data_IF_433420675482
#
_entry.id   IF_433420675482
#
_cell.length_a   1.000
_cell.length_b   1.000
_cell.length_c   1.000
_cell.angle_alpha   90.00
_cell.angle_beta   90.00
_cell.angle_gamma   90.00
#
_symmetry.space_group_name_H-M   'P 1'
#
loop_
_entity.id
_entity.type
_entity.pdbx_description
1 polymer ?
#
# COMPACT_ATOMS: atom_id res chain seq x y z
N UNK A 1 33.80 -13.93 -32.13
CA UNK A 1 33.07 -13.27 -31.29
C UNK A 1 32.63 -12.17 -31.69
N UNK A 2 31.29 -12.10 -31.37
CA UNK A 2 30.08 -10.91 -32.04
C UNK A 2 29.87 -10.30 -30.60
N UNK A 3 30.30 -9.11 -30.31
CA UNK A 3 30.38 -8.38 -29.19
C UNK A 3 28.62 -7.60 -29.08
N UNK A 4 28.14 -8.72 -28.25
CA UNK A 4 26.64 -7.81 -28.25
C UNK A 4 27.18 -6.54 -27.65
N UNK A 5 26.57 -5.22 -28.03
CA UNK A 5 26.68 -4.16 -27.26
C UNK A 5 25.62 -4.56 -25.53
N UNK A 6 26.23 -3.77 -24.85
CA UNK A 6 25.69 -3.94 -23.64
C UNK A 6 24.19 -3.52 -23.42
N UNK A 7 22.91 -4.13 -22.90
CA UNK A 7 22.04 -3.65 -23.35
C UNK A 7 21.92 -2.72 -22.70
N UNK A 8 21.23 -1.82 -22.90
CA UNK A 8 20.71 0.04 -22.08
C UNK A 8 21.06 -0.33 -20.54
N UNK A 9 22.02 -0.09 -20.34
CA UNK A 9 21.62 0.16 -18.31
C UNK A 9 20.01 0.35 -18.08
N UNK A 10 19.67 -0.48 -17.33
CA UNK A 10 18.23 -0.45 -16.61
C UNK A 10 18.54 0.63 -15.67
N UNK A 11 17.69 1.84 -15.63
CA UNK A 11 17.81 2.86 -14.42
C UNK A 11 17.56 2.16 -13.34
N UNK A 12 18.62 1.91 -12.51
CA UNK A 12 18.43 1.30 -11.40
C UNK A 12 18.55 2.15 -9.97
N UNK A 13 17.26 2.54 -9.22
CA UNK A 13 17.37 3.40 -8.20
C UNK A 13 17.33 2.11 -6.92
N UNK A 14 17.85 2.01 -5.51
CA UNK A 14 17.56 1.48 -4.47
C UNK A 14 16.29 1.17 -4.44
N UNK A 15 15.95 -0.32 -4.16
CA UNK A 15 14.25 -0.84 -3.65
C UNK A 15 13.93 -0.29 -2.80
N UNK A 16 14.88 0.25 -1.65
CA UNK A 16 13.95 1.00 -0.57
C UNK A 16 13.54 2.55 -0.94
N UNK A 17 14.57 3.00 -2.14
CA UNK A 17 13.61 4.19 -2.45
C UNK A 17 12.50 4.05 -3.14
N UNK A 18 12.55 2.76 -4.61
CA UNK A 18 11.50 2.55 -5.47
C UNK A 18 10.47 2.55 -4.53
N UNK A 19 10.03 1.23 -3.15
CA UNK A 19 9.25 1.46 -2.48
C UNK A 19 8.90 2.26 -1.42
N UNK A 20 9.16 3.16 -1.53
CA UNK A 20 8.77 4.57 -0.47
C UNK A 20 7.69 5.25 -1.66
N UNK A 21 8.61 5.26 -2.81
CA UNK A 21 7.93 6.22 -3.59
C UNK A 21 6.63 5.56 -4.40
N UNK A 22 6.81 4.24 -4.80
CA UNK A 22 5.90 3.33 -4.88
C UNK A 22 4.36 3.86 -3.71
N UNK A 23 4.34 3.92 -2.87
CA UNK A 23 3.59 3.97 -1.54
C UNK A 23 3.16 5.23 -1.42
N UNK A 24 4.14 6.24 -1.64
CA UNK A 24 3.55 7.82 -1.92
C UNK A 24 2.99 8.05 -3.18
N UNK A 25 2.84 7.48 -4.29
CA UNK A 25 2.12 7.52 -5.02
C UNK A 25 0.95 7.42 -5.01
N UNK A 26 0.96 5.85 -4.70
CA UNK A 26 -0.16 5.01 -4.39
C UNK A 26 -1.36 5.56 -3.29
N UNK A 27 -0.64 6.18 -2.14
CA UNK A 27 -1.38 6.71 -1.12
C UNK A 27 -1.80 7.84 -1.32
N UNK A 28 -1.21 8.75 -2.20
CA UNK A 28 -1.80 10.08 -2.59
C UNK A 28 -2.87 9.84 -3.77
N UNK A 29 -2.93 8.79 -4.48
CA UNK A 29 -4.38 8.54 -5.34
C UNK A 29 -5.39 8.17 -4.30
N UNK A 30 -4.78 6.99 -3.71
CA UNK A 30 -6.12 6.95 -2.63
C UNK A 30 -6.95 8.41 -1.54
N UNK A 31 -5.63 9.16 -1.60
CA UNK A 31 -6.01 10.31 -0.70
C UNK A 31 -7.22 11.57 -1.58
N UNK A 32 -6.59 11.14 -2.95
CA UNK A 32 -7.21 11.89 -3.83
C UNK A 32 -8.83 11.24 -4.12
N UNK A 33 -8.37 9.93 -4.33
CA UNK A 33 -9.61 9.03 -4.42
C UNK A 33 -9.98 7.78 -3.86
N UNK A 34 -10.50 8.11 -2.86
CA UNK A 34 -11.14 7.70 -1.26
C UNK A 34 -11.75 6.23 -2.04
N UNK A 35 -12.38 5.79 -3.24
CA UNK A 35 -12.84 4.67 -3.40
C UNK A 35 -12.13 3.25 -3.97
N UNK A 36 -10.71 3.72 -4.15
CA UNK A 36 -8.84 3.63 -4.71
C UNK A 36 -8.67 2.14 -3.06
N UNK A 37 -8.61 1.53 -3.62
CA UNK A 37 -7.78 0.72 -2.87
C UNK A 37 -6.66 -0.02 -3.14
N UNK A 38 -5.36 -0.43 -2.06
CA UNK A 38 -4.26 -0.87 -2.19
C UNK A 38 -4.45 -2.16 -2.12
N UNK A 39 -3.97 -3.18 -3.27
CA UNK A 39 -3.40 -4.59 -2.77
C UNK A 39 -2.14 -5.22 -2.82
N UNK A 40 -1.55 -6.24 -2.05
CA UNK A 40 -0.51 -6.69 -2.64
C UNK A 40 -0.41 -8.45 -2.75
N UNK A 41 -0.40 -8.33 -4.48
CA UNK A 41 -0.11 -9.37 -4.84
C UNK A 41 1.62 -10.02 -5.62
N UNK A 42 1.56 -11.23 -5.53
CA UNK A 42 2.66 -11.74 -5.92
C UNK A 42 2.22 -12.18 -7.27
N UNK A 43 2.79 -11.44 -7.97
CA UNK A 43 2.48 -11.91 -9.91
C UNK A 43 3.76 -13.29 -10.63
N UNK A 44 3.11 -14.08 -10.83
CA UNK A 44 4.27 -15.44 -11.31
C UNK A 44 5.67 -14.65 -12.00
N UNK A 45 5.71 -14.08 -12.59
CA UNK A 45 6.69 -13.32 -13.14
C UNK A 45 7.24 -11.95 -12.95
N UNK A 46 7.13 -11.28 -11.96
CA UNK A 46 6.93 -10.57 -11.33
C UNK A 46 7.46 -9.93 -10.13
N UNK A 47 7.04 -11.00 -9.33
CA UNK A 47 7.69 -11.02 -7.90
C UNK A 47 6.45 -10.35 -7.01
N UNK A 48 7.21 -9.52 -5.92
CA UNK A 48 5.75 -8.95 -5.16
C UNK A 48 5.29 -7.52 -5.62
N UNK A 49 4.46 -7.51 -5.99
CA UNK A 49 3.94 -6.03 -6.60
C UNK A 49 2.50 -5.15 -5.64
N UNK A 50 2.55 -3.65 -5.93
CA UNK A 50 1.30 -3.69 -5.21
C UNK A 50 0.15 -3.12 -6.44
N UNK A 51 -0.78 -3.21 -6.23
CA UNK A 51 -1.91 -2.96 -6.93
C UNK A 51 -2.78 -1.73 -6.68
N UNK A 52 -3.25 -1.26 -7.07
CA UNK A 52 -3.84 -0.07 -6.98
C UNK A 52 -5.36 -0.09 -7.92
N UNK A 53 -6.41 -0.35 -6.92
CA UNK A 53 -8.12 -0.33 -7.97
C UNK A 53 -8.78 -0.12 -7.90
N UNK A 54 -9.85 0.13 -8.07
CA UNK A 54 -11.20 0.39 -7.36
C UNK A 54 -12.00 -0.91 -7.30
N UNK A 55 -13.15 -0.84 -6.25
CA UNK A 55 -13.85 -2.02 -6.00
C UNK A 55 -14.53 -2.59 -6.33
N UNK A 56 -14.87 -2.20 -7.61
CA UNK A 56 -15.29 -3.25 -8.78
C UNK A 56 -14.23 -4.12 -9.64
N UNK A 57 -13.06 -3.30 -9.45
CA UNK A 57 -12.19 -4.12 -10.00
C UNK A 57 -11.62 -3.95 -11.36
N UNK A 58 -12.49 -2.76 -12.21
CA UNK A 58 -12.47 -2.07 -13.13
C UNK A 58 -11.33 -1.35 -14.06
N UNK A 59 -10.79 -0.95 -12.98
CA UNK A 59 -8.94 0.08 -13.24
C UNK A 59 -8.05 -0.83 -12.54
N UNK A 60 -7.29 -0.90 -12.56
CA UNK A 60 -5.96 -1.02 -12.40
C UNK A 60 -4.60 -1.02 -12.70
N UNK A 61 -3.76 -0.13 -11.76
CA UNK A 61 -2.63 0.44 -11.78
C UNK A 61 -1.41 -0.44 -11.01
N UNK A 62 -0.83 -0.93 -11.42
CA UNK A 62 0.04 -1.87 -10.86
C UNK A 62 1.94 -1.01 -10.69
N UNK A 63 2.02 -1.26 -9.57
CA UNK A 63 3.41 -0.65 -9.14
C UNK A 63 4.49 -2.27 -9.07
N UNK A 64 5.69 -1.83 -10.15
CA UNK A 64 6.58 -2.70 -9.98
C UNK A 64 7.60 -2.06 -9.77
N UNK A 65 8.78 -2.85 -8.74
CA UNK A 65 9.93 -2.41 -8.55
C UNK A 65 11.33 -2.42 -9.74
N UNK A 66 10.54 -3.52 -10.69
CA UNK A 66 11.59 -3.20 -12.04
C UNK A 66 11.28 -2.31 -12.97
N UNK A 67 9.66 -2.40 -13.06
CA UNK A 67 9.17 -1.71 -14.30
C UNK A 67 8.65 -0.65 -14.46
N UNK A 68 8.46 -0.29 -13.35
CA UNK A 68 8.12 1.50 -12.86
C UNK A 68 6.18 0.84 -12.74
N UNK A 69 5.34 1.99 -13.37
CA UNK A 69 4.14 2.15 -13.00
C UNK A 69 3.07 1.61 -13.92
N UNK A 70 2.46 0.39 -14.20
CA UNK A 70 1.84 -0.27 -15.54
C UNK A 70 0.55 0.14 -15.45
N UNK A 71 -0.58 0.68 -16.20
CA UNK A 71 -2.10 0.33 -16.58
C UNK A 71 -2.59 0.51 -17.85
N UNK A 72 -3.64 0.22 -17.83
CA UNK A 72 -4.21 -0.04 -19.48
C UNK A 72 -5.23 0.69 -19.06
N UNK A 73 -5.10 1.50 -20.68
CA UNK A 73 -6.17 3.14 -20.93
C UNK A 73 -6.96 2.40 -22.28
N UNK A 74 -7.92 2.66 -22.63
CA UNK A 74 -8.56 1.53 -23.63
C UNK A 74 -8.27 0.82 -24.48
N UNK A 75 -7.48 -0.31 -23.58
CA UNK A 75 -6.98 -1.55 -24.09
C UNK A 75 -5.68 -1.95 -24.45
N UNK A 76 -4.53 -0.38 -24.33
CA UNK A 76 -3.74 -0.11 -25.17
C UNK A 76 -2.74 -0.11 -23.34
N UNK A 77 -1.25 -0.95 -23.12
CA UNK A 77 -0.41 -0.77 -21.65
C UNK A 77 -0.10 0.01 -21.99
N UNK A 78 0.05 1.46 -20.88
CA UNK A 78 0.72 2.27 -20.87
C UNK A 78 1.77 2.11 -19.61
N UNK A 79 3.34 2.81 -19.19
CA UNK A 79 4.40 2.16 -18.70
C UNK A 79 4.90 3.46 -18.30
N UNK A 80 4.84 3.87 -16.86
CA UNK A 80 6.20 4.82 -16.18
C UNK A 80 7.21 4.37 -15.78
N UNK A 81 8.22 4.20 -16.83
CA UNK A 81 9.40 3.59 -16.13
C UNK A 81 9.91 4.03 -14.90
N UNK A 82 11.04 3.81 -14.19
CA UNK A 82 11.29 4.72 -13.26
C UNK A 82 12.39 5.61 -13.06
N UNK A 83 13.14 5.90 -14.43
CA UNK A 83 13.70 6.46 -15.21
C UNK A 83 12.87 8.01 -14.90
N UNK A 84 11.76 7.78 -15.22
CA UNK A 84 11.12 9.26 -15.29
C UNK A 84 10.24 9.65 -13.91
N UNK A 85 9.90 8.43 -13.20
CA UNK A 85 9.48 8.74 -11.94
C UNK A 85 10.72 9.07 -11.09
N UNK A 86 11.76 8.99 -10.90
CA UNK A 86 13.00 9.94 -10.31
C UNK A 86 13.55 10.61 -10.95
N UNK A 87 13.20 10.83 -12.34
CA UNK A 87 13.53 12.07 -13.22
C UNK A 87 12.77 13.77 -12.69
N UNK A 88 11.33 13.06 -12.48
CA UNK A 88 10.38 14.26 -12.52
C UNK A 88 10.20 14.76 -10.97
N UNK A 89 10.62 16.67 -11.31
CA UNK A 89 10.48 17.61 -10.51
C UNK A 89 10.02 17.62 -9.53
N UNK A 90 8.54 16.55 -9.31
CA UNK A 90 7.77 16.46 -7.82
C UNK A 90 6.80 15.19 -8.45
N UNK A 91 7.10 14.09 -7.74
CA UNK A 91 6.24 13.32 -7.45
C UNK A 91 4.83 13.39 -7.70
N UNK A 92 3.72 14.52 -7.39
CA UNK A 92 2.59 14.83 -7.70
C UNK A 92 2.54 14.96 -9.40
N UNK A 93 3.04 14.85 -10.44
CA UNK A 93 3.18 14.74 -11.46
C UNK A 93 3.19 12.99 -12.17
N UNK A 94 3.34 12.72 -12.00
CA UNK A 94 3.31 11.02 -12.10
C UNK A 94 1.56 11.01 -11.39
N UNK A 95 1.32 11.23 -10.05
CA UNK A 95 -0.16 11.44 -9.88
C UNK A 95 -0.84 11.89 -10.81
N UNK A 96 -1.08 12.91 -11.29
CA UNK A 96 -1.67 14.18 -12.21
C UNK A 96 -1.50 13.29 -13.58
N UNK A 97 -0.62 12.72 -14.15
CA UNK A 97 -0.21 12.11 -14.92
C UNK A 97 -1.07 10.88 -15.54
N UNK A 98 -0.71 9.83 -13.97
CA UNK A 98 -2.08 8.70 -13.73
C UNK A 98 -3.41 9.33 -14.29
N UNK A 99 -3.90 10.12 -13.22
CA UNK A 99 -5.02 10.67 -13.27
C UNK A 99 -5.64 11.13 -14.37
N UNK A 100 -5.11 11.88 -15.08
CA UNK A 100 -5.23 11.99 -16.78
C UNK A 100 -5.63 10.54 -17.42
N UNK A 101 -4.51 10.43 -17.76
CA UNK A 101 -4.57 8.93 -18.38
C UNK A 101 -5.36 7.90 -18.14
N UNK A 102 -5.89 7.69 -16.93
CA UNK A 102 -7.00 6.83 -16.19
C UNK A 102 -8.02 7.50 -15.94
N UNK A 103 -8.35 8.47 -16.59
CA UNK A 103 -9.83 9.54 -16.67
C UNK A 103 -10.40 9.62 -15.02
N UNK A 104 -9.16 9.41 -13.68
CA UNK A 104 -9.54 9.90 -12.60
C UNK A 104 -9.54 11.24 -12.37
N UNK A 105 -10.78 11.91 -13.06
CA UNK A 105 -10.33 13.29 -12.47
C UNK A 105 -10.12 14.43 -11.27
N UNK A 106 -9.03 14.87 -11.50
CA UNK A 106 -8.90 15.33 -10.39
C UNK A 106 -9.28 15.98 -8.99
N UNK A 107 -9.96 15.58 -8.34
CA UNK A 107 -11.07 15.85 -7.41
C UNK A 107 -10.87 17.69 -7.50
N UNK A 108 -11.83 18.40 -7.46
CA UNK A 108 -12.42 19.72 -7.14
C UNK A 108 -11.77 20.74 -5.81
N UNK A 109 -12.12 19.53 -4.73
CA UNK A 109 -11.83 19.74 -3.52
C UNK A 109 -11.47 18.19 -3.00
N UNK A 110 -10.19 18.57 -2.13
CA UNK A 110 -9.35 17.56 -1.70
C UNK A 110 -10.57 16.86 -0.75
N UNK A 111 -11.11 15.49 -0.66
CA UNK A 111 -11.82 14.69 0.21
C UNK A 111 -10.87 14.44 1.20
N UNK A 112 -12.06 14.48 2.14
CA UNK A 112 -11.80 14.42 3.82
C UNK A 112 -11.25 13.06 3.74
N UNK A 113 -10.25 13.38 5.12
CA UNK A 113 -8.97 11.70 5.17
C UNK A 113 -10.09 10.90 5.33
N UNK A 114 -9.90 9.86 4.85
CA UNK A 114 -10.21 8.67 5.59
C UNK A 114 -9.68 7.82 6.50
N UNK A 115 -9.69 6.83 7.51
CA UNK A 115 -9.21 5.70 8.20
C UNK A 115 -8.36 5.48 6.97
N UNK A 116 -8.68 4.54 5.85
CA UNK A 116 -7.89 3.87 5.44
C UNK A 116 -6.94 4.63 4.09
N UNK A 117 -7.16 5.98 3.51
CA UNK A 117 -6.37 6.80 3.27
C UNK A 117 -5.21 7.26 4.63
N UNK A 118 -5.75 7.50 5.85
CA UNK A 118 -4.24 7.58 6.65
C UNK A 118 -3.58 6.34 6.97
N UNK A 119 -3.90 5.26 7.12
CA UNK A 119 -3.38 3.62 6.73
C UNK A 119 -2.10 4.05 5.58
N UNK A 120 -2.45 4.08 4.64
CA UNK A 120 -1.31 4.12 3.34
C UNK A 120 -0.57 5.46 3.36
N UNK A 121 -1.26 6.64 3.65
CA UNK A 121 -0.04 7.59 4.20
C UNK A 121 0.91 7.29 5.42
N UNK A 122 0.57 6.57 6.79
CA UNK A 122 1.52 6.62 7.40
C UNK A 122 2.54 5.59 7.21
N UNK A 123 2.58 4.72 6.03
CA UNK A 123 3.15 3.47 5.41
C UNK A 123 4.06 4.50 4.87
N UNK A 124 3.44 5.52 4.05
CA UNK A 124 4.39 6.16 2.58
C UNK A 124 5.48 7.43 3.60
N UNK A 125 4.86 7.59 4.79
CA UNK A 125 5.71 8.85 5.41
C UNK A 125 6.57 7.98 6.26
N UNK A 126 6.45 6.45 6.74
CA UNK A 126 7.21 5.68 7.36
C UNK A 126 8.39 5.34 6.41
N UNK A 127 8.25 4.88 5.35
CA UNK A 127 8.99 4.45 4.30
C UNK A 127 10.14 5.02 4.20
N UNK A 128 9.32 6.01 3.97
CA UNK A 128 10.20 7.54 3.48
C UNK A 128 11.35 8.16 4.44
N UNK A 129 10.95 8.06 5.83
CA UNK A 129 12.03 8.29 6.59
C UNK A 129 12.75 7.12 7.12
N UNK A 130 12.91 6.35 6.70
CA UNK A 130 13.40 4.98 7.14
C UNK A 130 14.46 4.75 5.74
N UNK A 131 14.31 5.34 4.62
CA UNK A 131 14.63 4.85 3.50
C UNK A 131 16.22 5.02 3.51
N UNK A 132 16.79 5.56 4.07
CA UNK A 132 18.67 5.12 4.48
C UNK A 132 18.82 4.17 5.79
N UNK A 133 18.15 3.79 6.46
CA UNK A 133 18.07 2.98 7.46
C UNK A 133 19.11 1.45 7.05
N UNK A 134 20.26 1.34 8.06
CA UNK A 134 20.93 -0.18 7.81
C UNK A 134 19.89 -1.30 7.65
N UNK A 135 18.93 -1.18 8.13
CA UNK A 135 17.45 -2.40 8.31
C UNK A 135 16.91 -2.34 6.92
N UNK A 136 16.47 -3.37 6.47
CA UNK A 136 15.29 -3.81 5.57
C UNK A 136 14.10 -3.66 5.90
N UNK A 137 13.36 -2.33 5.76
CA UNK A 137 11.94 -2.14 6.10
C UNK A 137 10.99 -2.47 4.36
N UNK A 138 10.10 -3.08 4.88
CA UNK A 138 9.08 -3.63 3.96
C UNK A 138 7.61 -3.36 4.66
N UNK A 139 6.88 -3.08 3.60
CA UNK A 139 5.31 -3.52 4.41
C UNK A 139 4.60 -4.70 3.05
N UNK A 140 3.99 -5.76 3.92
CA UNK A 140 3.72 -6.85 3.05
C UNK A 140 2.07 -7.32 3.69
N UNK A 141 1.54 -8.18 2.14
CA UNK A 141 0.50 -8.30 3.08
C UNK A 141 0.19 -9.39 4.39
N UNK A 142 -0.62 -9.20 5.15
CA UNK A 142 -0.63 -9.75 6.35
C UNK A 142 -2.15 -10.53 5.95
N UNK A 143 -1.82 -11.80 5.14
CA UNK A 143 -3.40 -11.94 4.63
C UNK A 143 -4.22 -12.77 5.84
N UNK A 144 -5.72 -12.67 6.02
CA UNK A 144 -6.51 -13.87 6.90
C UNK A 144 -7.01 -14.35 6.17
N UNK A 145 -7.39 -15.56 6.71
CA UNK A 145 -8.44 -16.84 6.17
C UNK A 145 -9.53 -16.22 6.47
N UNK A 146 -10.54 -16.35 5.39
CA UNK A 146 -11.80 -15.92 5.33
C UNK A 146 -12.75 -17.35 4.77
N UNK A 147 -12.29 -18.57 4.65
CA UNK A 147 -13.12 -20.01 4.09
C UNK A 147 -12.90 -20.43 4.77
N UNK A 148 -11.91 -20.35 6.31
CA UNK A 148 -11.61 -21.54 6.97
C UNK A 148 -10.33 -22.83 6.17
N UNK A 149 -10.05 -22.66 4.95
CA UNK A 149 -8.89 -23.46 4.46
C UNK A 149 -7.90 -23.13 5.17
N UNK A 150 -7.03 -24.10 5.34
CA UNK A 150 -5.82 -24.28 6.07
C UNK A 150 -4.58 -23.66 5.70
N UNK A 151 -4.69 -22.53 4.76
CA UNK A 151 -3.49 -22.01 4.11
C UNK A 151 -2.41 -21.64 5.23
N UNK A 152 -1.43 -22.45 5.77
CA UNK A 152 -1.11 -22.38 6.85
C UNK A 152 -0.01 -20.53 6.66
N UNK A 153 0.31 -20.14 5.73
CA UNK A 153 0.83 -19.24 5.47
C UNK A 153 -0.30 -17.99 6.31
N UNK A 154 -1.22 -18.07 5.68
CA UNK A 154 -2.43 -17.06 6.52
C UNK A 154 -2.38 -16.74 7.57
N UNK A 155 -2.77 -15.64 8.10
CA UNK A 155 -2.37 -14.93 9.52
C UNK A 155 -1.03 -14.91 10.03
N UNK A 156 -0.28 -15.74 9.57
CA UNK A 156 1.49 -15.95 10.55
C UNK A 156 1.41 -14.68 11.21
N UNK A 157 1.54 -13.39 10.76
CA UNK A 157 1.77 -12.08 11.07
C UNK A 157 0.98 -11.13 12.28
N UNK A 158 -0.34 -11.72 11.57
CA UNK A 158 -1.69 -11.71 12.94
C UNK A 158 -1.95 -12.14 14.26
N UNK A 159 -1.26 -13.12 14.00
CA UNK A 159 -1.10 -14.25 15.35
C UNK A 159 -0.08 -13.62 16.20
N UNK A 160 1.19 -12.87 15.74
CA UNK A 160 2.11 -11.73 16.71
C UNK A 160 1.57 -10.97 17.44
N UNK A 161 0.06 -10.55 16.99
CA UNK A 161 -0.40 -9.39 17.35
C UNK A 161 -2.10 -9.47 17.85
N UNK A 162 -1.89 -10.12 19.41
CA UNK A 162 -3.15 -10.66 20.48
C UNK A 162 -4.19 -9.54 20.09
N UNK A 163 -3.99 -7.72 19.63
CA UNK A 163 -5.01 -7.31 19.32
C UNK A 163 -5.84 -7.32 18.28
N UNK A 164 -5.00 -7.62 17.06
CA UNK A 164 -5.77 -8.51 15.59
C UNK A 164 -7.20 -9.05 16.23
N UNK A 165 -6.83 -10.33 16.64
CA UNK A 165 -8.34 -10.71 16.99
C UNK A 165 -9.59 -10.45 16.97
N UNK A 166 -9.79 -9.33 17.42
CA UNK A 166 -11.27 -8.32 17.38
C UNK A 166 -11.73 -8.18 15.87
N UNK A 167 -10.46 -7.40 14.82
CA UNK A 167 -10.71 -7.12 14.08
C UNK A 167 -10.62 -7.81 13.06
N UNK A 168 -10.13 -9.17 12.98
CA UNK A 168 -10.15 -10.13 12.28
C UNK A 168 -11.31 -10.93 11.96
N UNK A 169 -11.59 -11.54 13.62
CA UNK A 169 -13.31 -11.59 13.95
C UNK A 169 -14.28 -10.95 13.09
N UNK A 170 -14.52 -9.43 13.13
CA UNK A 170 -15.33 -8.33 12.79
C UNK A 170 -15.21 -8.51 10.62
N UNK A 171 -13.87 -8.47 10.05
CA UNK A 171 -13.93 -8.76 9.15
C UNK A 171 -14.38 -9.94 8.77
N UNK A 172 -14.25 -11.43 9.04
CA UNK A 172 -14.90 -12.21 9.14
C UNK A 172 -16.10 -12.79 8.93
N UNK A 173 -17.03 -11.81 10.01
CA UNK A 173 -18.17 -11.72 10.46
C UNK A 173 -18.84 -10.90 8.72
N UNK A 174 -17.99 -10.65 8.19
CA UNK A 174 -18.26 -9.51 7.36
C UNK A 174 -18.44 -9.96 6.09
N UNK A 175 -17.21 -10.50 5.81
CA UNK A 175 -17.37 -11.60 4.50
C UNK A 175 -18.44 -12.58 4.43
N UNK A 176 -19.58 -13.32 5.34
CA UNK A 176 -20.01 -14.25 5.66
C UNK A 176 -21.47 -13.24 5.68
N UNK A 177 -21.88 -11.97 5.36
CA UNK A 177 -23.06 -11.07 4.86
C UNK A 177 -22.96 -11.32 3.91
N UNK A 178 -24.48 -12.37 3.23
CA UNK A 178 -25.13 -11.74 1.68
C UNK A 178 -25.23 -10.48 2.01
N UNK A 179 -25.29 -10.09 0.46
CA UNK A 179 -25.74 -8.83 -0.32
C UNK A 179 -27.65 -9.26 -0.60
N UNK A 180 -28.12 -8.52 0.11
CA UNK A 180 -29.39 -8.75 -0.51
C UNK A 180 -30.00 -8.77 -2.14
N UNK A 181 -29.53 -8.39 -2.63
CA UNK A 181 -29.28 -9.33 -4.18
C UNK A 181 -28.73 -10.21 -4.89
N UNK A 182 -28.57 -11.12 -3.44
CA UNK A 182 -27.49 -12.44 -3.67
C UNK A 182 -26.21 -12.17 -4.31
N UNK A 183 -25.56 -11.14 -4.14
CA UNK A 183 -23.93 -10.86 -4.64
C UNK A 183 -22.76 -10.88 -3.61
N UNK A 184 -22.16 -11.72 -3.85
CA UNK A 184 -20.88 -11.75 -3.01
C UNK A 184 -20.09 -10.54 -2.55
N UNK A 185 -19.76 -9.99 -1.56
CA UNK A 185 -19.00 -8.70 -1.56
C UNK A 185 -17.65 -9.63 -1.86
N UNK A 186 -17.11 -8.79 -2.83
CA UNK A 186 -15.33 -8.60 -3.19
C UNK A 186 -14.43 -8.60 -1.64
N UNK A 187 -14.13 -9.55 -1.38
CA UNK A 187 -13.35 -9.50 -0.37
C UNK A 187 -11.75 -9.07 -0.49
N UNK A 188 -11.39 -7.55 0.20
CA UNK A 188 -10.44 -6.98 -0.12
C UNK A 188 -9.57 -7.40 1.23
N UNK A 189 -8.14 -7.71 1.30
CA UNK A 189 -7.35 -7.80 2.55
C UNK A 189 -7.05 -6.76 3.42
N UNK A 190 -7.55 -6.64 4.78
CA UNK A 190 -7.86 -5.42 5.10
C UNK A 190 -5.87 -4.72 5.61
N UNK A 191 -5.15 -6.04 5.96
CA UNK A 191 -3.91 -5.57 6.93
C UNK A 191 -2.71 -5.93 6.02
N UNK A 192 -1.72 -5.60 6.61
CA UNK A 192 -0.52 -5.06 6.25
C UNK A 192 0.27 -5.33 7.33
N UNK A 193 1.62 -5.95 7.24
CA UNK A 193 2.25 -6.38 8.00
C UNK A 193 3.40 -5.33 7.51
N UNK A 194 4.04 -4.21 8.76
CA UNK A 194 5.49 -3.35 8.62
C UNK A 194 6.90 -4.89 9.22
N UNK A 195 7.53 -4.80 8.33
CA UNK A 195 8.42 -5.47 8.93
C UNK A 195 9.74 -5.15 9.18
N UNK A 196 11.17 -5.43 9.84
CA UNK A 196 12.10 -4.99 9.97
C UNK A 196 12.92 -6.09 9.68
N UNK A 197 13.83 -6.25 8.83
CA UNK A 197 14.84 -7.51 8.43
C UNK A 197 13.47 -9.15 8.53
N UNK A 198 12.75 -8.92 8.18
CA UNK A 198 11.90 -10.14 7.32
C UNK A 198 10.88 -10.29 8.95
N UNK A 199 11.22 -9.07 10.09
CA UNK A 199 10.02 -9.58 11.26
C UNK A 199 9.07 -8.53 11.32
N UNK A 200 7.83 -9.06 11.43
CA UNK A 200 6.92 -8.22 11.81
C UNK A 200 7.25 -7.32 13.48
N UNK A 201 6.66 -5.72 12.96
CA UNK A 201 6.61 -5.51 14.17
C UNK A 201 5.83 -4.27 14.48
N UNK A 202 4.89 -4.44 13.13
CA UNK A 202 3.23 -3.93 13.73
C UNK A 202 2.53 -4.72 12.69
N UNK A 203 1.37 -4.75 12.71
CA UNK A 203 0.35 -4.60 11.57
C UNK A 203 -0.61 -3.24 11.66
N UNK A 204 -0.78 -3.12 10.32
CA UNK A 204 -1.67 -1.59 9.70
C UNK A 204 -2.97 -2.59 9.37
N UNK A 205 -4.15 -2.22 9.75
CA UNK A 205 -5.78 -2.03 9.39
C UNK A 205 -6.01 -1.07 8.38
N UNK A 206 -6.56 -1.65 7.95
CA UNK A 206 -7.41 -0.19 6.72
C UNK A 206 -8.35 0.63 7.48
N UNK A 207 -8.95 -0.29 8.46
CA UNK A 207 -9.96 0.22 9.38
C UNK A 207 -9.61 2.09 10.34
N UNK A 208 -7.81 1.99 10.13
CA UNK A 208 -7.11 3.06 10.67
C UNK A 208 -6.68 2.73 11.79
N UNK A 209 -6.27 1.67 12.51
CA UNK A 209 -6.17 0.82 13.40
C UNK A 209 -4.20 -0.04 13.39
N UNK A 210 -3.32 1.01 14.17
CA UNK A 210 -1.96 0.22 14.43
C UNK A 210 -1.82 -0.97 15.57
N UNK A 211 -1.80 -2.27 14.90
CA UNK A 211 -1.69 -3.30 15.91
C UNK A 211 0.11 -3.80 16.34
N UNK A 212 0.05 -3.42 17.41
CA UNK A 212 1.83 -3.37 18.08
C UNK A 212 1.65 -4.52 19.31
N UNK A 213 2.81 -5.23 19.42
CA UNK A 213 3.03 -5.89 20.52
C UNK A 213 2.35 -5.49 22.08
N UNK A 214 2.27 -4.09 22.14
CA UNK A 214 1.74 -3.13 23.37
C UNK A 214 0.20 -3.50 23.31
N UNK A 215 -0.34 -3.39 22.03
CA UNK A 215 -1.89 -3.24 21.94
C UNK A 215 -2.47 -2.45 20.76
N UNK A 216 -3.36 -2.41 20.44
CA UNK A 216 -4.30 -1.73 19.10
C UNK A 216 -3.75 0.36 19.38
N UNK A 217 -3.49 1.14 18.56
CA UNK A 217 -3.47 2.44 18.38
C UNK A 217 -4.74 3.06 17.56
N UNK A 218 -5.67 3.73 17.69
CA UNK A 218 -6.69 4.18 16.48
C UNK A 218 -5.85 5.70 16.21
N UNK A 219 -5.58 5.39 14.62
CA UNK A 219 -4.47 6.26 14.16
C UNK A 219 -5.21 8.01 13.85
N UNK A 220 -6.71 8.21 13.92
CA UNK A 220 -7.76 9.16 13.53
C UNK A 220 -7.89 10.32 14.71
N UNK A 221 -7.57 10.10 16.13
CA UNK A 221 -7.12 10.89 17.17
C UNK A 221 -5.96 11.63 17.21
N UNK A 222 -4.94 11.11 17.11
CA UNK A 222 -3.69 10.92 17.19
C UNK A 222 -3.29 12.13 15.95
N UNK A 223 -4.13 11.71 13.98
CA UNK A 223 -3.24 12.39 13.20
C UNK A 223 -4.61 14.05 13.61
N UNK A 224 -5.32 14.03 14.20
CA UNK A 224 -6.05 15.24 14.68
C UNK A 224 -5.27 16.11 15.76
N UNK A 225 -4.53 15.38 16.38
CA UNK A 225 -3.59 16.07 17.75
C UNK A 225 -2.50 16.72 17.14
N UNK A 226 -1.76 16.09 16.25
CA UNK A 226 -0.52 16.40 15.36
C UNK A 226 -1.06 17.18 14.53
N UNK A 227 -2.03 18.31 14.50
CA UNK A 227 -2.47 19.04 13.64
C UNK A 227 -2.69 18.60 11.92
N UNK A 228 -2.80 17.52 12.00
CA UNK A 228 -3.45 16.87 10.10
C UNK A 228 -1.30 16.71 9.64
N UNK A 229 -0.76 16.20 10.60
CA UNK A 229 0.54 16.40 9.81
C UNK A 229 1.43 14.74 10.13
N UNK A 230 1.38 14.08 8.62
CA UNK A 230 1.46 12.59 8.99
C UNK A 230 3.13 12.27 9.66
N UNK A 231 4.00 13.23 8.89
CA UNK A 231 5.49 13.01 9.79
C UNK A 231 5.23 12.95 11.65
N UNK A 232 4.43 13.80 12.10
CA UNK A 232 3.92 14.06 13.47
C UNK A 232 3.38 12.90 14.13
N UNK A 233 2.39 12.20 13.44
CA UNK A 233 1.70 11.00 13.45
C UNK A 233 2.42 10.02 13.46
N UNK A 234 3.31 9.58 12.27
CA UNK A 234 4.19 8.75 12.32
C UNK A 234 5.11 8.59 13.18
N UNK A 235 5.96 9.84 14.15
CA UNK A 235 6.99 9.70 14.79
C UNK A 235 6.00 9.44 16.00
N UNK A 236 4.71 9.68 16.72
CA UNK A 236 3.80 9.55 17.50
C UNK A 236 3.93 7.76 17.47
N UNK A 237 3.14 7.28 16.66
CA UNK A 237 2.87 5.78 16.32
C UNK A 237 3.84 4.61 16.25
N UNK A 238 4.79 5.35 15.28
CA UNK A 238 5.88 4.12 15.25
C UNK A 238 6.93 4.61 14.96
N UNK A 239 7.55 5.74 15.66
CA UNK A 239 8.90 6.33 15.95
C UNK A 239 9.65 5.33 16.79
N UNK A 240 9.03 4.73 17.67
CA UNK A 240 9.77 3.94 18.59
C UNK A 240 10.40 2.30 17.94
N UNK A 241 9.73 2.38 16.73
CA UNK A 241 10.37 1.44 16.08
C UNK A 241 11.66 2.00 15.04
N UNK A 242 12.05 3.26 15.27
CA UNK A 242 12.58 4.04 14.10
C UNK A 242 13.72 3.89 15.13
N UNK A 243 14.69 4.27 14.46
CA UNK A 243 16.40 4.24 15.41
C UNK A 243 16.91 5.70 15.96
#
# INVERSE_FOLDING_TARGET
>A
MTFNPPSESRFAAASRFMTAQTWWIASELVRRHPHLLITGVTAEDDGPVVLLHDEQDGMRIQFDLERGIRFVVLGEAVNIGWRRIVNSESSHEIVKMIEFATGLQAPRVTPNTTPRALVYRLISSFLTSVVNDPNEWNVVPATMSTDGTDDQSAGQFLLLFPSTRAAVAAYTAQTHTQLPNGGTRLFHQPFWALTRDLEAVAILDTAGVIHTREGAVRLMPIFKEAGGQMSATTACVLGKFQP
#
